data_IF_501382581304
#
_entry.id   IF_501382581304
#
_cell.length_a   1.000
_cell.length_b   1.000
_cell.length_c   1.000
_cell.angle_alpha   90.00
_cell.angle_beta   90.00
_cell.angle_gamma   90.00
#
_symmetry.space_group_name_H-M   'P 1'
#
loop_
_entity.id
_entity.type
_entity.pdbx_description
1 polymer ?
#
# COMPACT_ATOMS: atom_id res chain seq x y z
N UNK A 1 24.89 -48.64 -35.70
CA UNK A 1 24.09 -48.86 -37.14
C UNK A 1 22.98 -47.44 -36.80
N UNK A 2 22.79 -46.70 -37.81
CA UNK A 2 21.95 -45.77 -38.60
C UNK A 2 21.49 -45.40 -37.02
N UNK A 3 21.01 -44.12 -37.98
CA UNK A 3 21.45 -43.06 -39.01
C UNK A 3 21.73 -41.62 -39.21
N UNK A 4 21.73 -40.35 -39.34
CA UNK A 4 22.02 -39.41 -39.41
C UNK A 4 20.42 -39.31 -40.41
N UNK A 5 19.45 -38.14 -39.62
CA UNK A 5 19.14 -37.51 -41.12
C UNK A 5 19.71 -35.86 -40.89
N UNK A 6 19.90 -35.11 -42.16
CA UNK A 6 20.27 -33.80 -42.14
C UNK A 6 19.47 -33.20 -43.13
N UNK A 7 18.89 -31.76 -43.41
CA UNK A 7 18.90 -31.37 -44.47
C UNK A 7 16.88 -30.94 -44.20
N UNK A 8 16.96 -29.53 -44.36
CA UNK A 8 15.79 -29.04 -45.42
C UNK A 8 14.92 -27.71 -44.90
N UNK A 9 15.76 -26.62 -45.72
CA UNK A 9 15.57 -25.23 -45.40
C UNK A 9 14.39 -25.01 -46.33
N UNK A 10 13.53 -24.04 -46.06
CA UNK A 10 12.37 -22.95 -46.75
C UNK A 10 12.52 -21.66 -46.01
N UNK A 11 13.40 -21.17 -46.55
CA UNK A 11 13.72 -19.57 -46.32
C UNK A 11 11.91 -18.73 -47.59
N UNK A 12 11.10 -18.91 -46.82
CA UNK A 12 9.81 -17.84 -47.71
C UNK A 12 9.77 -16.96 -47.11
N UNK A 13 10.52 -15.83 -48.09
CA UNK A 13 10.18 -13.98 -47.59
C UNK A 13 8.57 -14.16 -48.58
N UNK A 14 8.27 -13.44 -47.37
CA UNK A 14 6.95 -12.70 -48.07
C UNK A 14 6.26 -11.57 -46.86
N UNK A 15 7.41 -10.21 -47.10
CA UNK A 15 6.35 -9.18 -47.72
C UNK A 15 5.43 -8.93 -47.35
N UNK A 16 5.15 -7.21 -46.43
CA UNK A 16 4.85 -5.92 -46.00
C UNK A 16 3.77 -6.45 -44.83
N UNK A 17 4.15 -6.29 -43.78
CA UNK A 17 3.39 -5.93 -42.72
C UNK A 17 3.32 -4.09 -42.46
N UNK A 18 2.64 -3.30 -42.62
CA UNK A 18 2.56 -2.35 -42.51
C UNK A 18 3.62 -1.36 -41.43
N UNK A 19 4.38 -0.42 -41.61
CA UNK A 19 4.78 0.76 -40.77
C UNK A 19 3.67 0.99 -40.19
N UNK A 20 2.90 0.69 -39.00
CA UNK A 20 1.94 1.72 -38.73
C UNK A 20 2.64 2.57 -37.50
N UNK A 21 2.25 3.39 -37.90
CA UNK A 21 3.41 4.63 -37.74
C UNK A 21 2.96 4.96 -36.30
N UNK A 22 3.96 5.09 -35.70
CA UNK A 22 3.61 5.32 -34.21
C UNK A 22 3.39 6.84 -33.92
N UNK A 23 2.37 7.27 -35.03
CA UNK A 23 1.80 8.87 -34.52
C UNK A 23 1.46 8.73 -33.36
N UNK A 24 1.69 9.97 -32.28
CA UNK A 24 1.83 10.51 -31.01
C UNK A 24 0.42 9.75 -30.02
N UNK A 25 0.83 9.24 -29.34
CA UNK A 25 -0.15 8.88 -28.44
C UNK A 25 -0.41 10.00 -28.04
N UNK A 26 -1.11 10.77 -27.36
CA UNK A 26 -1.24 12.03 -26.82
C UNK A 26 -0.79 11.81 -25.58
N UNK A 27 0.18 12.70 -25.40
CA UNK A 27 0.81 12.98 -24.03
C UNK A 27 -0.23 13.22 -22.96
N UNK A 28 -0.53 12.86 -21.86
CA UNK A 28 -1.11 13.15 -21.04
C UNK A 28 -0.64 14.77 -20.88
N UNK A 29 -2.22 15.14 -19.98
CA UNK A 29 -1.17 17.15 -19.35
C UNK A 29 -0.49 16.60 -17.92
N UNK A 30 0.28 17.50 -17.66
CA UNK A 30 1.06 17.29 -16.70
C UNK A 30 0.42 16.65 -15.72
N UNK A 31 -0.64 17.68 -15.61
CA UNK A 31 -2.08 17.07 -14.36
C UNK A 31 -1.97 16.01 -14.20
N UNK A 32 -2.15 15.31 -15.48
CA UNK A 32 -2.80 13.99 -15.03
C UNK A 32 -1.46 12.99 -14.44
N UNK A 33 -0.41 13.25 -15.32
CA UNK A 33 1.30 12.32 -14.23
C UNK A 33 1.01 12.63 -13.44
N UNK A 34 0.97 13.69 -12.98
CA UNK A 34 0.95 13.97 -11.30
C UNK A 34 0.09 13.40 -10.69
N UNK A 35 -1.01 13.36 -11.08
CA UNK A 35 -2.47 12.96 -10.15
C UNK A 35 -1.97 11.10 -10.28
N UNK A 36 -1.12 10.55 -11.48
CA UNK A 36 -1.13 8.84 -11.42
C UNK A 36 -0.14 9.06 -10.57
N UNK A 37 0.94 9.74 -10.35
CA UNK A 37 2.54 9.34 -9.66
C UNK A 37 1.84 9.45 -8.13
N UNK A 38 0.94 10.29 -7.54
CA UNK A 38 0.52 10.83 -6.13
C UNK A 38 -0.14 9.30 -5.76
N UNK A 39 -1.28 8.73 -6.92
CA UNK A 39 -1.89 7.39 -6.41
C UNK A 39 -1.09 6.21 -6.39
N UNK A 40 0.27 5.96 -7.29
CA UNK A 40 0.77 5.38 -7.23
C UNK A 40 1.53 4.94 -5.40
N UNK A 41 2.01 6.27 -5.36
CA UNK A 41 2.66 6.22 -3.94
C UNK A 41 1.67 5.75 -3.07
N UNK A 42 0.35 6.63 -3.20
CA UNK A 42 -0.64 5.86 -2.03
C UNK A 42 -0.76 4.71 -2.40
N UNK A 43 -0.73 4.01 -3.26
CA UNK A 43 -0.98 2.36 -3.62
C UNK A 43 0.36 1.49 -3.30
N UNK A 44 1.13 2.30 -3.12
CA UNK A 44 2.94 1.48 -2.53
C UNK A 44 2.84 1.57 -0.82
N UNK A 45 2.38 2.99 -0.58
CA UNK A 45 2.36 2.55 0.70
C UNK A 45 1.08 1.57 1.49
N UNK A 46 0.09 2.01 0.84
CA UNK A 46 -1.34 1.00 1.19
C UNK A 46 -0.77 -0.55 1.10
N UNK A 47 0.13 -0.98 0.24
CA UNK A 47 0.69 -1.90 0.20
C UNK A 47 1.45 -2.71 1.60
N UNK A 48 2.55 -1.48 1.41
CA UNK A 48 3.62 -1.56 2.90
C UNK A 48 2.60 -1.77 3.98
N UNK A 49 1.59 -0.92 4.35
CA UNK A 49 0.55 -1.03 5.89
C UNK A 49 0.20 -2.55 5.50
N UNK A 50 -0.54 -2.88 4.60
CA UNK A 50 -1.28 -4.40 4.57
C UNK A 50 -0.44 -5.38 4.52
N UNK A 51 0.90 -5.62 4.42
CA UNK A 51 2.55 -6.52 4.76
C UNK A 51 2.60 -6.44 6.14
N UNK A 52 2.44 -4.66 6.67
CA UNK A 52 3.08 -4.55 8.14
C UNK A 52 1.76 -5.28 9.53
N UNK A 53 0.45 -4.77 8.65
CA UNK A 53 -0.70 -5.32 9.60
C UNK A 53 -0.50 -6.80 9.96
N UNK A 54 -0.25 -7.61 8.31
CA UNK A 54 -0.11 -9.32 8.75
C UNK A 54 0.97 -10.03 10.04
N UNK A 55 2.14 -9.12 9.39
CA UNK A 55 3.22 -9.46 10.62
C UNK A 55 3.29 -8.88 11.77
N UNK A 56 2.24 -8.13 12.18
CA UNK A 56 1.57 -7.64 13.66
C UNK A 56 0.53 -8.34 14.04
N UNK A 57 0.20 -9.67 13.40
CA UNK A 57 -1.14 -10.50 13.38
C UNK A 57 -2.23 -9.85 13.29
N UNK A 58 -2.84 -8.92 12.55
CA UNK A 58 -3.56 -8.45 12.55
C UNK A 58 -4.33 -8.46 11.33
N UNK A 59 -5.75 -8.53 10.67
CA UNK A 59 -5.80 -8.59 9.71
C UNK A 59 -5.90 -8.13 8.31
N UNK A 60 -5.59 -8.00 7.21
CA UNK A 60 -5.10 -7.35 5.92
C UNK A 60 -5.51 -6.53 5.92
N UNK A 61 -6.81 -5.77 5.84
CA UNK A 61 -7.57 -4.63 5.95
C UNK A 61 -8.59 -4.31 7.04
N UNK A 62 -8.00 -3.35 7.72
CA UNK A 62 -8.93 -2.75 8.59
C UNK A 62 -10.49 -3.33 8.43
N UNK A 63 -11.68 -3.36 9.58
CA UNK A 63 -13.11 -3.51 9.37
C UNK A 63 -13.36 -2.77 8.83
N UNK A 64 -14.42 -2.45 8.10
CA UNK A 64 -15.37 -1.04 7.57
C UNK A 64 -16.08 -0.11 8.57
N UNK A 65 -16.35 -0.93 9.94
CA UNK A 65 -16.46 -0.08 10.69
C UNK A 65 -15.60 0.94 11.38
N UNK A 66 -14.25 0.48 11.91
CA UNK A 66 -12.97 1.23 11.92
C UNK A 66 -12.81 2.30 10.89
N UNK A 67 -12.75 1.67 9.62
CA UNK A 67 -12.53 2.99 8.43
C UNK A 67 -13.79 4.28 8.93
N UNK A 68 -14.84 3.60 9.16
CA UNK A 68 -15.80 4.58 8.82
C UNK A 68 -15.64 5.25 10.28
N UNK A 69 -15.28 5.35 11.56
CA UNK A 69 -15.37 5.31 12.85
C UNK A 69 -14.04 6.56 12.38
N UNK A 70 -12.89 6.51 11.46
CA UNK A 70 -11.89 7.46 11.00
C UNK A 70 -11.64 8.18 10.42
N UNK A 71 -13.00 8.52 9.59
CA UNK A 71 -13.52 9.33 8.54
C UNK A 71 -13.12 10.39 8.69
N UNK A 72 -13.20 10.81 10.00
CA UNK A 72 -13.15 12.47 10.79
C UNK A 72 -12.12 12.63 11.91
N UNK A 73 -11.36 11.64 11.96
CA UNK A 73 -10.16 11.67 12.73
C UNK A 73 -8.73 12.05 12.07
N UNK A 74 -8.06 12.80 12.16
CA UNK A 74 -6.50 12.63 11.87
C UNK A 74 -5.39 11.68 12.09
N UNK A 75 -4.61 11.50 11.45
CA UNK A 75 -3.98 10.16 11.57
C UNK A 75 -2.95 9.99 13.01
N UNK A 76 -2.99 11.37 13.05
CA UNK A 76 -2.07 11.57 14.49
C UNK A 76 -3.04 11.41 15.82
N UNK A 77 -4.28 11.38 15.61
CA UNK A 77 -5.18 11.02 16.71
C UNK A 77 -5.23 10.05 16.82
N UNK A 78 -5.28 8.85 15.65
CA UNK A 78 -5.61 7.33 15.54
C UNK A 78 -3.97 7.21 16.21
N UNK A 79 -3.13 7.34 16.03
CA UNK A 79 -2.02 7.10 16.52
C UNK A 79 -2.05 7.34 18.08
N UNK A 80 -2.93 8.25 18.69
CA UNK A 80 -2.81 8.09 20.35
C UNK A 80 -3.92 7.84 20.75
N UNK A 81 -4.39 6.39 20.78
CA UNK A 81 -5.40 5.82 20.72
C UNK A 81 -5.55 5.48 22.07
N UNK A 82 -4.06 5.26 22.50
CA UNK A 82 -3.64 4.47 24.31
C UNK A 82 -2.43 5.19 24.80
N UNK A 83 -2.07 5.51 26.20
CA UNK A 83 -1.00 5.43 26.30
C UNK A 83 -0.03 4.29 26.42
N UNK A 84 1.05 4.32 25.57
CA UNK A 84 1.70 3.09 25.71
C UNK A 84 2.45 3.28 26.72
N UNK A 85 2.87 1.92 27.78
CA UNK A 85 3.59 1.76 28.61
C UNK A 85 5.72 2.00 28.11
N UNK A 86 6.08 2.84 29.11
CA UNK A 86 7.39 3.10 28.47
C UNK A 86 8.04 2.59 29.80
N UNK A 87 9.10 1.75 30.27
CA UNK A 87 9.82 1.31 28.85
C UNK A 87 8.75 0.03 28.03
N UNK A 88 8.77 0.18 26.63
CA UNK A 88 7.94 -1.54 26.11
C UNK A 88 8.54 -2.25 26.71
N UNK A 89 8.01 -3.26 27.05
CA UNK A 89 8.63 -4.40 26.83
C UNK A 89 8.98 -5.42 25.51
N UNK A 90 10.29 -6.00 25.72
CA UNK A 90 11.11 -6.44 24.80
C UNK A 90 10.40 -7.41 23.39
N UNK A 91 9.66 -8.37 24.25
CA UNK A 91 8.45 -9.03 23.82
C UNK A 91 7.38 -8.44 22.56
N UNK A 92 7.42 -7.06 22.77
CA UNK A 92 6.63 -6.31 22.11
C UNK A 92 7.41 -5.32 21.54
N UNK A 93 8.73 -5.01 21.46
CA UNK A 93 9.41 -4.70 20.64
C UNK A 93 8.63 -4.21 18.72
N UNK A 94 8.54 -5.70 18.04
CA UNK A 94 8.45 -5.11 17.12
C UNK A 94 7.16 -5.08 16.65
N UNK A 95 6.57 -5.34 17.31
CA UNK A 95 4.94 -5.05 17.21
C UNK A 95 4.58 -3.47 17.45
N UNK A 96 5.19 -2.93 18.46
CA UNK A 96 5.32 -1.70 18.50
C UNK A 96 5.96 -0.87 17.53
N UNK A 97 6.64 -1.12 16.89
CA UNK A 97 7.76 -0.79 15.78
C UNK A 97 6.78 -1.22 14.38
N UNK A 98 6.12 -2.19 14.19
CA UNK A 98 4.99 -2.09 13.15
C UNK A 98 3.91 -1.11 13.25
N UNK A 99 3.42 -1.14 14.45
CA UNK A 99 2.61 -0.21 14.38
C UNK A 99 3.01 1.40 14.49
N UNK A 100 4.29 1.80 14.67
CA UNK A 100 4.94 3.34 13.98
C UNK A 100 5.02 3.52 13.08
N UNK A 101 5.61 2.51 12.17
CA UNK A 101 5.80 2.65 10.63
C UNK A 101 4.20 2.64 9.91
N UNK A 102 3.21 2.17 10.33
CA UNK A 102 1.79 1.90 10.26
C UNK A 102 1.38 3.38 9.84
N UNK A 103 1.63 4.03 11.21
CA UNK A 103 1.12 5.26 11.61
C UNK A 103 2.17 6.28 10.61
N UNK A 104 3.21 6.39 10.45
CA UNK A 104 4.07 7.05 9.45
C UNK A 104 3.13 7.12 8.22
N UNK A 105 3.12 5.63 7.27
CA UNK A 105 2.51 5.62 6.05
C UNK A 105 1.37 6.20 6.05
N UNK A 106 0.37 6.00 7.42
CA UNK A 106 -0.83 6.68 7.43
C UNK A 106 -1.03 8.43 6.92
N UNK A 107 0.12 8.21 8.06
CA UNK A 107 0.22 10.53 7.67
C UNK A 107 0.52 10.66 6.43
N UNK A 108 1.59 9.88 5.53
CA UNK A 108 2.11 10.09 4.23
C UNK A 108 1.00 10.04 3.19
N UNK A 109 0.54 9.11 3.32
CA UNK A 109 -1.26 8.45 2.66
C UNK A 109 -2.07 9.80 2.37
N UNK A 110 -2.47 10.54 4.02
CA UNK A 110 -3.32 11.66 4.21
C UNK A 110 -2.83 13.06 3.39
N UNK A 111 -1.48 12.89 3.98
CA UNK A 111 -1.06 13.93 3.36
C UNK A 111 -0.90 14.22 1.10
N UNK A 112 -1.49 13.04 1.16
CA UNK A 112 -0.90 12.90 -0.09
C UNK A 112 -2.37 13.41 -0.85
N UNK A 113 -3.33 12.42 0.04
CA UNK A 113 -4.73 12.90 -0.70
C UNK A 113 -5.11 14.39 -0.07
N UNK A 114 -4.57 15.00 1.00
CA UNK A 114 -5.23 16.41 1.14
C UNK A 114 -4.81 17.33 -0.02
N UNK A 115 -3.21 16.61 -0.63
CA UNK A 115 -2.88 17.63 -1.93
C UNK A 115 -3.43 16.81 -3.51
N UNK A 116 -4.46 16.18 -3.08
CA UNK A 116 -5.55 15.58 -4.40
C UNK A 116 -6.88 16.13 -4.08
N UNK A 117 -7.28 17.07 -3.18
CA UNK A 117 -8.26 17.94 -2.90
C UNK A 117 -9.11 16.55 -2.67
N UNK A 118 -10.50 16.83 -3.55
CA UNK A 118 -11.64 16.08 -3.63
C UNK A 118 -11.46 14.98 -4.01
N UNK A 119 -10.51 14.11 -4.35
CA UNK A 119 -10.35 12.89 -4.96
C UNK A 119 -10.65 11.36 -3.73
N UNK A 120 -11.96 11.01 -4.31
CA UNK A 120 -12.69 10.28 -2.89
C UNK A 120 -12.15 9.19 -3.04
N UNK A 121 -11.09 8.43 -3.83
CA UNK A 121 -10.50 6.95 -3.48
C UNK A 121 -9.34 7.67 -2.89
N UNK A 122 -8.36 8.63 -2.52
CA UNK A 122 -7.47 8.90 -1.85
C UNK A 122 -8.10 9.27 -0.37
N UNK A 123 -9.03 9.83 -0.24
CA UNK A 123 -9.57 9.93 1.02
C UNK A 123 -9.82 8.09 1.18
N UNK A 124 -10.66 7.71 0.96
CA UNK A 124 -10.94 6.30 1.17
C UNK A 124 -9.67 5.84 1.79
N UNK A 125 -8.28 6.04 1.15
CA UNK A 125 -7.24 5.08 1.48
C UNK A 125 -6.33 6.13 2.76
N UNK A 126 -6.59 7.12 3.04
CA UNK A 126 -6.66 7.95 3.48
C UNK A 126 -7.20 7.23 5.01
N UNK A 127 -8.43 7.04 5.15
CA UNK A 127 -9.60 6.62 6.14
C UNK A 127 -8.73 4.98 6.55
N UNK A 128 -8.71 4.26 5.36
CA UNK A 128 -8.23 2.88 5.56
C UNK A 128 -6.86 2.96 6.57
N UNK A 129 -5.99 3.87 6.06
CA UNK A 129 -4.96 3.70 6.52
C UNK A 129 -4.44 4.53 7.78
N UNK A 130 -5.38 5.43 8.49
CA UNK A 130 -5.99 5.70 9.99
C UNK A 130 -6.67 4.75 10.67
N UNK A 131 -7.10 3.87 10.25
CA UNK A 131 -8.19 2.48 10.94
C UNK A 131 -7.35 1.78 11.27
N UNK A 132 -6.39 1.32 10.36
CA UNK A 132 -5.10 0.53 10.54
C UNK A 132 -4.04 1.24 11.39
N UNK A 133 -2.87 2.25 11.20
CA UNK A 133 -2.59 2.68 12.75
C UNK A 133 -3.05 2.69 13.79
N UNK A 134 -4.84 3.06 14.20
CA UNK A 134 -4.75 2.72 14.97
C UNK A 134 -5.03 1.45 15.71
N UNK A 135 -5.98 0.30 14.92
CA UNK A 135 -5.59 -1.19 15.52
C UNK A 135 -4.12 -1.59 15.82
N UNK A 136 -3.68 -0.81 15.19
CA UNK A 136 -1.77 -1.72 15.39
C UNK A 136 -1.41 -0.93 16.69
N UNK A 137 -1.96 0.50 17.06
CA UNK A 137 -1.00 0.98 17.87
C UNK A 137 -2.12 0.58 19.32
N UNK A 138 -3.53 -0.04 18.94
CA UNK A 138 -4.13 -0.70 20.42
C UNK A 138 -3.85 -2.40 20.16
N UNK A 139 -2.89 -3.20 19.51
CA UNK A 139 -2.29 -3.94 19.30
C UNK A 139 -0.80 -4.01 20.06
N UNK A 140 -0.65 -3.22 19.87
CA UNK A 140 0.87 -2.62 20.63
C UNK A 140 0.37 -2.52 22.28
N UNK A 141 -0.44 -1.81 22.32
CA UNK A 141 -0.81 -1.19 23.53
C UNK A 141 -1.22 -2.52 24.46
N UNK A 142 -1.79 -3.45 23.64
CA UNK A 142 -2.57 -4.90 24.37
C UNK A 142 -1.55 -6.15 24.55
N UNK A 143 -0.43 -5.47 23.73
CA UNK A 143 1.05 -7.07 23.53
C UNK A 143 1.25 -7.31 25.34
N UNK A 144 1.10 -6.46 26.32
CA UNK A 144 1.48 -7.36 27.67
C UNK A 144 0.15 -7.76 28.22
N UNK A 145 -0.96 -8.13 28.03
CA UNK A 145 -2.18 -8.24 28.61
C UNK A 145 -2.71 -9.69 27.80
N UNK A 146 -2.51 -9.54 26.23
CA UNK A 146 -2.64 -11.08 25.96
C UNK A 146 -1.04 -11.46 25.89
N UNK A 147 -1.38 -12.85 27.14
CA UNK A 147 -0.06 -13.64 27.49
C UNK A 147 -0.43 -14.03 26.16
N UNK A 148 0.36 -14.33 25.67
CA UNK A 148 0.69 -14.95 24.66
C UNK A 148 0.91 -16.66 24.85
N UNK A 149 0.57 -17.62 23.82
CA UNK A 149 1.57 -18.81 23.40
C UNK A 149 2.53 -18.61 22.67
#
# INVERSE_FOLDING_TARGET
MIARRVLGAAVTAAAVVGIVACAGRPQPSIAWSELQAKRNEITALSTQIRQWRREAGLGVEPDAAAVLAMARTTAASAARVCTRPAPVPERCADVCELGAAICENAEDICAIAAELGDDPWAADKCDSAKASCREAQERCCGCDRAGAP
#
